data_IF_110833905629
#
_entry.id   IF_110833905629
#
_cell.length_a   1.000
_cell.length_b   1.000
_cell.length_c   1.000
_cell.angle_alpha   90.00
_cell.angle_beta   90.00
_cell.angle_gamma   90.00
#
_symmetry.space_group_name_H-M   'P 1'
#
loop_
_entity.id
_entity.type
_entity.pdbx_description
1 polymer ?
#
# COMPACT_ATOMS: atom_id res chain seq x y z
N UNK A 1 -5.08 -6.62 -17.51
CA UNK A 1 -4.46 -7.17 -16.13
C UNK A 1 -3.70 -7.95 -15.85
N UNK A 2 -2.91 -7.88 -14.71
CA UNK A 2 -2.12 -9.33 -14.16
C UNK A 2 -2.55 -9.72 -13.10
N UNK A 3 -2.92 -11.06 -13.47
CA UNK A 3 -3.51 -12.36 -12.61
C UNK A 3 -2.73 -12.68 -11.41
N UNK A 4 -1.79 -12.74 -11.42
CA UNK A 4 -0.42 -13.17 -10.73
C UNK A 4 -1.05 -13.00 -9.01
N UNK A 5 -0.97 -13.75 -8.39
CA UNK A 5 -1.31 -14.07 -7.35
C UNK A 5 -0.13 -13.34 -6.01
N UNK A 6 -0.42 -12.55 -5.15
CA UNK A 6 0.62 -11.46 -4.38
C UNK A 6 0.52 -12.70 -2.84
N UNK A 7 2.15 -12.89 -2.91
CA UNK A 7 3.13 -13.88 -2.13
C UNK A 7 3.28 -12.77 -0.93
N UNK A 8 3.66 -13.46 0.18
CA UNK A 8 4.47 -12.74 1.17
C UNK A 8 6.25 -12.32 0.84
N UNK A 9 6.13 -11.13 1.37
CA UNK A 9 7.21 -10.47 1.16
C UNK A 9 7.47 -9.79 -0.32
N UNK A 10 6.04 -9.52 -0.76
CA UNK A 10 6.09 -8.91 -2.36
C UNK A 10 5.84 -7.53 -2.36
N UNK A 11 6.31 -6.75 -2.57
CA UNK A 11 6.81 -5.23 -2.66
C UNK A 11 5.64 -4.44 -3.09
N UNK A 12 5.46 -3.32 -2.68
CA UNK A 12 4.56 -2.52 -2.80
C UNK A 12 4.96 -1.65 -3.49
N UNK A 13 4.02 -0.72 -4.40
CA UNK A 13 4.71 0.50 -5.39
C UNK A 13 3.77 1.54 -5.02
N UNK A 14 3.88 2.61 -3.93
CA UNK A 14 3.02 3.66 -3.76
C UNK A 14 3.38 4.84 -4.68
N UNK A 15 2.09 5.82 -5.26
CA UNK A 15 2.66 6.59 -6.26
C UNK A 15 3.44 8.02 -5.22
N UNK A 16 3.92 8.55 -5.31
CA UNK A 16 4.44 9.60 -4.27
C UNK A 16 3.81 10.85 -4.15
N UNK A 17 2.12 10.90 -4.69
CA UNK A 17 1.63 12.06 -4.48
C UNK A 17 0.14 11.54 -3.87
N UNK A 18 0.32 11.82 -2.33
CA UNK A 18 -1.41 11.66 -1.86
C UNK A 18 -2.25 13.06 -1.87
N UNK A 19 -2.68 13.60 -2.91
CA UNK A 19 -3.20 14.92 -3.27
C UNK A 19 -2.11 15.77 -3.58
N UNK A 20 -1.90 17.03 -2.29
CA UNK A 20 -1.01 17.74 -3.10
C UNK A 20 0.42 17.77 -2.23
N UNK A 21 0.48 15.91 -1.15
CA UNK A 21 1.72 15.64 -0.07
C UNK A 21 2.22 15.18 -1.35
N UNK A 22 3.85 15.25 -1.59
CA UNK A 22 4.29 14.01 -1.60
C UNK A 22 5.21 13.80 -0.93
N UNK A 23 4.84 12.30 -0.73
CA UNK A 23 5.19 11.46 0.77
C UNK A 23 6.49 10.24 -0.03
N UNK A 24 7.09 10.63 0.76
CA UNK A 24 8.53 9.44 0.82
C UNK A 24 8.20 8.09 1.82
N UNK A 25 8.57 6.90 1.66
CA UNK A 25 8.47 5.81 2.42
C UNK A 25 9.60 5.82 3.13
N UNK A 26 9.76 5.88 4.42
CA UNK A 26 11.37 5.44 4.82
C UNK A 26 11.73 3.79 5.15
N UNK A 27 10.87 3.49 4.57
CA UNK A 27 11.64 1.59 4.70
C UNK A 27 10.85 0.80 3.72
N UNK A 28 11.65 -0.68 3.64
CA UNK A 28 10.68 -1.18 2.03
C UNK A 28 9.29 -1.49 2.76
N UNK A 29 8.28 -1.27 1.66
CA UNK A 29 7.02 -1.42 1.02
C UNK A 29 6.66 -2.86 1.00
N UNK A 30 6.63 -3.72 2.15
CA UNK A 30 6.05 -5.08 1.73
C UNK A 30 4.61 -5.67 1.79
N UNK A 31 4.37 -6.31 1.51
CA UNK A 31 2.62 -7.23 2.34
C UNK A 31 3.25 -8.50 2.90
N UNK A 32 2.91 -8.92 3.99
CA UNK A 32 2.83 -10.12 4.32
C UNK A 32 1.52 -11.21 4.63
N UNK A 33 1.50 -12.48 3.88
CA UNK A 33 0.72 -13.12 3.51
C UNK A 33 0.49 -13.96 5.01
N UNK A 34 -0.95 -14.41 4.82
CA UNK A 34 -1.10 -14.91 5.87
C UNK A 34 -2.26 -16.33 5.56
N UNK A 35 -2.19 -15.86 4.46
CA UNK A 35 -3.20 -17.35 3.62
C UNK A 35 -2.39 -18.95 3.71
N UNK A 36 -3.22 -19.91 3.74
CA UNK A 36 -2.52 -21.29 3.83
C UNK A 36 -1.79 -22.03 3.28
N UNK A 37 -2.18 -22.20 1.92
CA UNK A 37 -1.73 -22.09 0.13
C UNK A 37 -0.21 -21.32 0.41
N UNK A 38 0.62 -22.12 -0.04
CA UNK A 38 2.06 -21.53 -0.54
C UNK A 38 2.48 -21.41 -2.18
N UNK A 39 3.22 -20.54 -2.56
CA UNK A 39 3.55 -20.20 -3.64
C UNK A 39 5.39 -19.76 -3.50
N UNK A 40 5.94 -21.30 -3.80
CA UNK A 40 7.32 -21.16 -4.01
C UNK A 40 7.84 -20.99 -2.15
N UNK A 41 7.25 -21.24 -1.28
CA UNK A 41 7.43 -21.47 -0.27
C UNK A 41 7.01 -20.20 0.87
N UNK A 42 6.54 -19.23 0.21
CA UNK A 42 5.85 -18.05 0.70
C UNK A 42 4.05 -18.50 0.44
N UNK A 43 3.68 -18.06 1.89
CA UNK A 43 2.52 -17.83 2.24
C UNK A 43 1.51 -16.51 1.43
N UNK A 44 0.57 -17.39 0.50
CA UNK A 44 -0.75 -16.15 0.18
C UNK A 44 -1.06 -15.09 0.71
N UNK A 45 -0.73 -13.93 0.25
CA UNK A 45 -1.71 -12.71 0.40
C UNK A 45 -3.32 -13.33 0.73
N UNK A 46 -4.29 -12.69 1.74
CA UNK A 46 -5.61 -12.88 1.44
C UNK A 46 -6.30 -11.53 2.14
N UNK A 47 -7.34 -11.44 1.66
CA UNK A 47 -8.08 -10.16 2.47
C UNK A 47 -8.17 -10.18 3.72
N UNK A 48 -7.94 -8.86 4.10
CA UNK A 48 -7.69 -8.78 5.44
C UNK A 48 -5.80 -8.49 5.92
N UNK A 49 -5.05 -9.06 4.73
CA UNK A 49 -3.77 -8.89 5.15
C UNK A 49 -3.11 -7.47 4.55
N UNK A 50 -4.23 -6.88 3.92
CA UNK A 50 -3.84 -5.24 3.10
C UNK A 50 -3.76 -4.37 4.72
N UNK A 51 -5.10 -4.85 5.42
CA UNK A 51 -5.27 -3.96 6.91
C UNK A 51 -4.35 -3.80 7.61
N UNK A 52 -2.82 -4.94 7.88
CA UNK A 52 -1.83 -4.73 8.41
C UNK A 52 -0.83 -4.26 8.03
N UNK A 53 -1.10 -3.86 6.48
CA UNK A 53 -0.22 -2.89 5.97
C UNK A 53 0.01 -1.42 6.81
N UNK A 54 1.21 -1.08 7.18
CA UNK A 54 1.20 0.24 7.36
C UNK A 54 2.73 0.87 7.45
N UNK A 55 3.52 1.64 6.74
CA UNK A 55 4.65 2.13 6.51
C UNK A 55 4.67 3.54 7.21
N UNK A 56 5.41 3.73 7.70
CA UNK A 56 6.34 5.15 7.99
C UNK A 56 6.75 5.73 6.79
N UNK A 57 6.50 7.07 7.02
CA UNK A 57 6.64 7.81 5.50
C UNK A 57 7.35 9.48 5.90
N UNK A 58 7.84 9.81 5.72
CA UNK A 58 7.81 11.54 5.68
C UNK A 58 7.29 12.28 4.18
N UNK A 59 6.58 13.58 5.01
CA UNK A 59 6.39 14.13 3.57
C UNK A 59 6.58 15.58 3.71
N UNK A 60 6.32 16.13 1.98
CA UNK A 60 6.25 17.90 2.08
C UNK A 60 5.44 18.15 1.26
N UNK A 61 4.61 19.92 1.35
CA UNK A 61 4.04 20.17 0.07
C UNK A 61 5.13 21.21 -0.16
N UNK A 62 3.82 21.63 -1.49
CA UNK A 62 4.43 22.86 -2.28
C UNK A 62 4.49 24.25 -1.10
N UNK A 63 4.12 24.57 -0.27
CA UNK A 63 4.15 25.46 0.53
C UNK A 63 4.49 25.14 2.07
N UNK A 64 4.98 23.81 2.49
CA UNK A 64 5.28 23.33 3.87
C UNK A 64 6.83 22.85 3.32
N UNK A 65 7.88 23.09 3.55
CA UNK A 65 8.82 22.32 2.94
C UNK A 65 9.84 21.57 3.90
N UNK A 66 9.61 22.31 5.04
CA UNK A 66 10.69 21.55 6.18
C UNK A 66 9.41 19.85 6.21
N UNK A 67 9.89 19.07 6.44
CA UNK A 67 9.53 17.77 6.21
C UNK A 67 8.61 17.46 7.72
N UNK A 68 6.86 16.78 7.15
CA UNK A 68 6.32 15.78 8.57
C UNK A 68 6.90 14.76 8.09
N UNK A 69 5.94 13.69 9.14
CA UNK A 69 5.78 12.26 9.19
C UNK A 69 4.49 11.94 9.55
N UNK A 70 4.21 10.88 8.86
CA UNK A 70 2.60 10.01 8.90
C UNK A 70 2.61 8.50 8.52
N UNK A 71 1.76 8.16 8.17
CA UNK A 71 1.27 6.50 8.25
C UNK A 71 0.74 6.50 6.88
N UNK A 72 1.37 5.68 6.02
CA UNK A 72 0.58 5.26 4.92
C UNK A 72 0.19 3.76 4.94
N UNK A 73 -0.89 3.57 4.43
CA UNK A 73 -2.01 2.43 4.66
C UNK A 73 -2.54 2.48 3.43
N UNK A 74 -3.38 1.34 3.08
CA UNK A 74 -3.72 0.49 1.96
C UNK A 74 -5.45 0.92 2.73
N UNK A 75 -6.17 1.49 2.02
CA UNK A 75 -7.27 1.91 2.38
C UNK A 75 -8.34 1.41 1.95
N UNK A 76 -7.74 0.87 0.54
CA UNK A 76 -9.23 -0.03 -0.39
C UNK A 76 -9.01 -0.90 -1.25
N UNK A 77 -9.09 -2.13 -1.58
CA UNK A 77 -8.45 -3.00 -2.44
C UNK A 77 -9.58 -2.52 -3.84
N UNK A 78 -8.95 -2.63 -5.24
CA UNK A 78 -9.61 -2.65 -6.10
C UNK A 78 -10.42 -4.00 -6.55
N UNK A 79 -11.21 -4.50 -7.04
CA UNK A 79 -12.17 -5.25 -7.19
C UNK A 79 -11.14 -6.42 -8.05
N UNK A 80 -10.36 -5.91 -8.83
CA UNK A 80 -9.38 -6.72 -10.06
C UNK A 80 -8.34 -6.96 -9.16
N UNK A 81 -8.35 -6.68 -7.85
CA UNK A 81 -7.18 -7.15 -7.15
C UNK A 81 -8.01 -8.43 -6.14
N UNK A 82 -9.07 -8.85 -5.89
CA UNK A 82 -9.85 -9.80 -5.00
C UNK A 82 -10.05 -11.48 -6.07
N UNK A 83 -9.45 -12.24 -6.14
CA UNK A 83 -9.50 -13.41 -6.50
C UNK A 83 -10.55 -14.15 -5.71
N UNK A 84 -12.26 -13.86 -6.17
CA UNK A 84 -13.20 -14.22 -4.96
C UNK A 84 -13.38 -15.47 -5.42
N UNK A 85 -13.51 -16.21 -5.85
CA UNK A 85 -13.60 -17.78 -6.52
C UNK A 85 -12.66 -18.71 -5.79
N UNK A 86 -11.39 -17.46 -5.13
CA UNK A 86 -10.30 -18.25 -4.79
C UNK A 86 -9.88 -17.69 -3.22
N UNK A 87 -9.95 -19.20 -2.55
CA UNK A 87 -10.00 -18.77 -1.35
C UNK A 87 -8.61 -19.72 -0.26
N UNK A 88 -8.04 -18.99 0.70
CA UNK A 88 -6.82 -20.01 1.36
C UNK A 88 -6.93 -18.83 2.84
N UNK A 89 -7.62 -19.02 3.87
CA UNK A 89 -9.09 -19.54 3.68
C UNK A 89 -10.29 -18.51 3.52
N UNK A 90 -9.32 -17.05 3.16
CA UNK A 90 -10.30 -15.86 2.76
C UNK A 90 -9.52 -15.89 1.12
N UNK A 91 -10.42 -14.48 0.74
CA UNK A 91 -10.31 -13.97 -0.87
C UNK A 91 -8.94 -14.01 -0.86
N UNK A 92 -8.10 -14.56 -1.71
CA UNK A 92 -6.63 -14.46 -2.60
C UNK A 92 -6.30 -12.93 -3.35
N UNK A 93 -5.25 -12.19 -3.02
CA UNK A 93 -5.51 -11.03 -3.12
C UNK A 93 -4.00 -11.46 -4.66
N UNK A 94 -4.57 -10.32 -5.92
CA UNK A 94 -3.87 -10.84 -6.82
C UNK A 94 -3.13 -9.59 -7.04
N UNK A 95 -2.31 -9.20 -8.40
CA UNK A 95 -1.74 -8.21 -8.59
C UNK A 95 -2.87 -6.89 -9.13
N UNK A 96 -3.63 -7.37 -10.20
CA UNK A 96 -4.50 -6.92 -10.46
C UNK A 96 -3.87 -5.13 -10.70
N UNK A 97 -4.83 -4.03 -10.84
CA UNK A 97 -4.44 -2.44 -11.18
C UNK A 97 -3.55 -2.00 -10.01
N UNK A 98 -4.16 -1.13 -9.46
CA UNK A 98 -4.08 -0.17 -8.07
C UNK A 98 -5.10 -0.06 -7.30
N UNK A 99 -4.47 -0.77 -6.18
CA UNK A 99 -5.32 -0.19 -4.64
C UNK A 99 -5.54 1.05 -4.45
N UNK A 100 -6.40 1.84 -3.76
CA UNK A 100 -6.15 3.06 -2.90
C UNK A 100 -5.55 3.00 -1.78
N UNK A 101 -4.73 3.97 -1.61
CA UNK A 101 -3.89 4.07 -0.27
C UNK A 101 -4.44 5.82 0.42
N UNK A 102 -3.84 5.70 1.85
CA UNK A 102 -4.44 6.41 2.33
C UNK A 102 -2.54 6.87 3.17
N UNK A 103 -3.10 8.38 3.08
CA UNK A 103 -1.15 8.94 4.05
C UNK A 103 -2.62 9.52 5.22
N UNK A 104 -1.61 9.30 6.54
CA UNK A 104 -1.93 9.78 7.75
C UNK A 104 -1.22 10.58 8.61
N UNK A 105 -1.00 12.20 8.10
CA UNK A 105 0.06 12.89 8.97
C UNK A 105 -0.34 12.53 10.40
N UNK A 106 1.07 12.14 11.13
CA UNK A 106 1.46 12.67 12.51
C UNK A 106 2.10 13.20 13.03
N UNK A 107 2.97 14.32 12.49
CA UNK A 107 3.35 15.09 12.73
C UNK A 107 3.16 16.42 11.31
N UNK A 108 2.67 17.39 11.15
CA UNK A 108 2.67 17.88 9.96
C UNK A 108 3.97 18.60 9.88
N UNK A 109 3.61 18.49 8.27
CA UNK A 109 5.03 19.34 7.82
C UNK A 109 4.87 21.06 8.08
N UNK A 110 5.64 21.79 7.76
CA UNK A 110 5.76 23.02 8.70
C UNK A 110 6.44 24.34 7.46
N UNK A 111 6.25 25.46 7.39
CA UNK A 111 6.68 26.64 6.97
C UNK A 111 6.43 27.31 8.50
N UNK A 112 7.86 28.06 8.44
CA UNK A 112 8.33 28.93 9.52
C UNK A 112 7.34 30.66 9.22
N UNK A 113 6.93 30.91 7.72
CA UNK A 113 6.01 32.09 7.16
C UNK A 113 4.44 31.42 7.37
N UNK A 114 4.43 30.38 7.19
CA UNK A 114 2.77 29.85 7.14
C UNK A 114 2.09 29.58 8.32
N UNK A 115 2.93 28.49 9.04
CA UNK A 115 2.87 27.79 9.99
C UNK A 115 2.47 25.96 9.71
N UNK A 116 1.89 24.86 10.36
CA UNK A 116 1.75 23.46 9.86
C UNK A 116 0.58 23.07 9.12
N UNK A 117 1.15 22.43 8.12
CA UNK A 117 -0.03 21.48 7.02
C UNK A 117 -1.76 21.23 8.14
N UNK A 118 -1.74 21.26 7.52
CA UNK A 118 -3.55 20.37 7.91
C UNK A 118 -3.47 19.02 8.16
N UNK A 119 -3.66 17.99 9.14
CA UNK A 119 -4.04 17.16 9.84
C UNK A 119 -4.58 16.12 9.40
N UNK A 120 -5.77 16.20 8.44
CA UNK A 120 -6.56 15.32 7.80
C UNK A 120 -5.58 14.45 6.62
N UNK A 121 -6.17 13.33 6.77
CA UNK A 121 -5.57 11.95 5.94
C UNK A 121 -5.84 12.43 4.40
N UNK A 122 -4.61 12.45 3.58
CA UNK A 122 -4.82 12.26 2.21
C UNK A 122 -5.06 10.78 1.64
N UNK A 123 -5.62 10.93 -0.13
CA UNK A 123 -5.58 9.95 -0.45
C UNK A 123 -4.82 9.71 -1.66
N UNK A 124 -3.98 8.39 -2.05
CA UNK A 124 -3.03 8.76 -3.28
C UNK A 124 -3.44 6.54 -3.76
N UNK A 125 -2.53 6.51 -5.03
CA UNK A 125 -2.34 4.96 -5.38
C UNK A 125 -1.42 3.96 -4.82
N UNK A 126 -1.60 3.12 -5.36
CA UNK A 126 -0.34 2.10 -5.00
C UNK A 126 -0.61 0.41 -5.97
N UNK A 127 0.23 -0.10 -6.02
CA UNK A 127 0.09 -1.21 -6.94
C UNK A 127 0.96 -2.50 -6.22
N UNK A 128 0.77 -4.10 -6.25
CA UNK A 128 1.60 -4.75 -5.69
C UNK A 128 2.60 -4.96 -7.25
N UNK A 129 3.80 -5.64 -6.76
CA UNK A 129 4.48 -6.20 -7.12
C UNK A 129 4.66 -7.61 -7.26
N UNK A 130 4.38 -7.95 -8.00
CA UNK A 130 4.63 -9.94 -7.81
C UNK A 130 6.12 -9.79 -7.76
N UNK A 131 6.87 -11.15 -7.03
CA UNK A 131 7.72 -11.57 -7.16
C UNK A 131 7.70 -13.41 -8.16
N UNK A 132 6.61 -13.82 -8.26
CA UNK A 132 6.09 -15.01 -8.86
C UNK A 132 5.74 -14.82 -10.00
N UNK A 133 5.63 -15.25 -10.93
CA UNK A 133 4.73 -15.59 -12.45
C UNK A 133 4.32 -16.85 -12.57
N UNK A 134 4.38 -18.00 -11.41
CA UNK A 134 3.93 -19.43 -12.18
C UNK A 134 2.67 -19.48 -11.93
N UNK A 135 1.94 -19.17 -10.97
CA UNK A 135 0.49 -19.18 -10.31
C UNK A 135 0.05 -17.68 -10.39
N UNK A 136 -1.47 -17.65 -11.38
CA UNK A 136 -2.52 -17.07 -11.95
C UNK A 136 -3.51 -17.11 -11.33
N UNK A 137 -4.43 -15.94 -10.77
CA UNK A 137 -6.07 -16.41 -10.50
C UNK A 137 -6.82 -15.66 -11.35
N UNK A 138 -7.46 -16.20 -11.93
CA UNK A 138 -8.44 -15.22 -12.56
C UNK A 138 -9.27 -15.50 -13.98
#
# INVERSE_FOLDING_TARGET
MSKQCVVDGDNLLFEPLFGNRQVTLLGPATIRGSGHAQIQGKKIAIVGDEKKVQFQAQYITPSHPIPGMGMVTIAQLDASQQANFCRSPATVIIVGQQFTARFTPTQPANNPSSGPDVTTPSMGKGRFIASQYIVSAG
#
